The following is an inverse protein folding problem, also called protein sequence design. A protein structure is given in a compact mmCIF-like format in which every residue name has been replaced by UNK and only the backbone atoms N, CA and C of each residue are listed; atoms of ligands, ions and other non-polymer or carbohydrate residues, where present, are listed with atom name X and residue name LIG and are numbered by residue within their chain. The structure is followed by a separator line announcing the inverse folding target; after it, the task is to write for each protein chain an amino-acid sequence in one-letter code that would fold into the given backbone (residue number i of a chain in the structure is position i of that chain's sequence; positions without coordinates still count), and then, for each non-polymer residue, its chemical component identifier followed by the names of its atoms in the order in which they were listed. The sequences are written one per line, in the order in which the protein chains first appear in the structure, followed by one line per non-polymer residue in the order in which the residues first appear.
data_IF_717370473659
#
_entry.id   IF_717370473659
#
_cell.length_a   1.000
_cell.length_b   1.000
_cell.length_c   1.000
_cell.angle_alpha   90.00
_cell.angle_beta   90.00
_cell.angle_gamma   90.00
#
_symmetry.space_group_name_H-M   'P 1'
#
loop_
_entity.id
_entity.type
_entity.pdbx_description
1 polymer ?
#
# COMPACT_ATOMS: atom_id res chain seq x y z
N UNK A 1 -15.05 9.48 -82.57
CA UNK A 1 -14.81 9.93 -81.33
C UNK A 1 -14.53 10.04 -79.99
N UNK A 2 -13.69 9.61 -79.65
CA UNK A 2 -12.74 9.18 -77.73
C UNK A 2 -13.60 8.07 -77.35
N UNK A 3 -13.22 6.64 -77.19
CA UNK A 3 -13.63 6.31 -76.02
C UNK A 3 -12.39 6.16 -74.59
N UNK A 4 -13.01 6.82 -73.63
CA UNK A 4 -12.34 7.46 -72.82
C UNK A 4 -12.52 6.16 -71.54
N UNK A 5 -11.47 5.37 -71.19
CA UNK A 5 -11.10 4.04 -69.99
C UNK A 5 -11.53 4.59 -68.69
N UNK A 6 -12.35 4.14 -67.82
CA UNK A 6 -12.57 4.48 -66.53
C UNK A 6 -11.30 3.55 -65.62
N UNK A 7 -10.22 3.98 -65.27
CA UNK A 7 -8.97 3.70 -64.63
C UNK A 7 -10.12 3.32 -63.09
N UNK A 8 -9.96 1.95 -63.25
CA UNK A 8 -10.56 1.27 -61.90
C UNK A 8 -9.25 0.99 -60.82
N UNK A 9 -8.95 1.80 -59.66
CA UNK A 9 -8.32 1.34 -59.21
C UNK A 9 -7.99 0.32 -58.69
N UNK A 10 -7.28 -0.43 -58.76
CA UNK A 10 -6.99 -2.14 -58.48
C UNK A 10 -6.90 -2.40 -56.76
N UNK A 11 -7.95 -2.80 -56.34
CA UNK A 11 -8.17 -2.54 -54.93
C UNK A 11 -7.20 -4.38 -54.71
N UNK A 12 -5.78 -3.67 -54.22
CA UNK A 12 -4.76 -4.98 -53.87
C UNK A 12 -5.25 -5.34 -52.69
N UNK A 13 -5.32 -7.06 -53.07
CA UNK A 13 -6.12 -7.92 -51.55
C UNK A 13 -4.64 -7.81 -50.47
N UNK A 14 -4.78 -8.02 -49.60
CA UNK A 14 -4.17 -8.51 -48.24
C UNK A 14 -3.11 -9.50 -48.59
N UNK A 15 -1.88 -9.72 -48.47
CA UNK A 15 -0.92 -10.66 -48.66
C UNK A 15 -0.96 -11.42 -47.17
N UNK A 16 -1.23 -12.96 -47.26
CA UNK A 16 -1.28 -13.89 -45.78
C UNK A 16 0.73 -13.68 -45.19
N UNK A 17 1.61 -13.40 -46.09
CA UNK A 17 2.74 -13.17 -45.93
C UNK A 17 2.60 -11.65 -44.57
N UNK A 18 1.94 -10.38 -44.74
CA UNK A 18 1.69 -9.23 -44.40
C UNK A 18 0.70 -9.99 -43.32
N UNK A 19 -0.17 -10.53 -42.96
CA UNK A 19 -1.04 -10.81 -42.01
C UNK A 19 0.27 -11.46 -41.04
N UNK A 20 1.03 -12.97 -41.43
CA UNK A 20 1.79 -13.60 -40.49
C UNK A 20 2.99 -12.85 -40.09
N UNK A 21 3.67 -11.99 -40.69
CA UNK A 21 4.64 -10.71 -39.89
C UNK A 21 4.10 -10.46 -38.99
N UNK A 22 2.97 -9.62 -39.26
CA UNK A 22 1.84 -8.98 -38.36
C UNK A 22 1.80 -9.50 -36.78
N UNK A 23 1.15 -11.04 -37.64
CA UNK A 23 1.27 -11.57 -35.89
C UNK A 23 2.11 -11.57 -35.22
N UNK A 24 3.30 -11.88 -35.87
CA UNK A 24 4.58 -12.65 -35.40
C UNK A 24 5.12 -11.28 -34.18
N UNK A 25 5.00 -10.35 -34.92
CA UNK A 25 5.31 -9.10 -34.26
C UNK A 25 4.85 -8.59 -33.11
N UNK A 26 2.87 -9.18 -32.69
CA UNK A 26 2.23 -8.88 -31.95
C UNK A 26 2.80 -9.47 -30.82
N UNK A 27 3.05 -11.64 -30.96
CA UNK A 27 3.31 -12.35 -30.25
C UNK A 27 4.58 -11.86 -29.43
N UNK A 28 5.66 -11.35 -29.67
CA UNK A 28 6.73 -10.61 -29.54
C UNK A 28 6.60 -9.79 -28.33
N UNK A 29 6.06 -8.32 -29.05
CA UNK A 29 5.65 -7.63 -27.98
C UNK A 29 5.02 -8.02 -26.83
N UNK A 30 3.92 -8.93 -26.79
CA UNK A 30 3.17 -9.40 -26.27
C UNK A 30 4.07 -10.45 -24.91
N UNK A 31 4.52 -10.86 -25.58
CA UNK A 31 5.69 -11.85 -24.76
C UNK A 31 6.71 -10.83 -23.30
N UNK A 32 7.26 -9.75 -23.55
CA UNK A 32 7.52 -8.59 -23.01
C UNK A 32 6.68 -7.70 -22.01
N UNK A 33 5.32 -7.61 -22.59
CA UNK A 33 4.59 -6.56 -21.82
C UNK A 33 4.03 -7.50 -20.45
N UNK A 34 3.06 -8.74 -20.98
CA UNK A 34 2.46 -9.04 -19.91
C UNK A 34 2.98 -9.21 -18.63
N UNK A 35 4.31 -9.54 -18.02
CA UNK A 35 4.76 -9.80 -16.82
C UNK A 35 4.70 -8.65 -15.97
N UNK A 36 5.04 -7.53 -16.83
CA UNK A 36 4.83 -5.70 -16.21
C UNK A 36 3.16 -5.56 -15.65
N UNK A 37 2.62 -5.76 -16.55
CA UNK A 37 1.24 -5.07 -16.48
C UNK A 37 0.72 -6.39 -15.02
N UNK A 38 0.74 -7.40 -15.06
CA UNK A 38 0.49 -8.43 -13.92
C UNK A 38 1.14 -7.81 -12.47
N UNK A 39 2.16 -7.09 -12.58
CA UNK A 39 2.59 -6.31 -11.01
C UNK A 39 2.11 -5.38 -10.88
N UNK A 40 1.61 -4.59 -11.49
CA UNK A 40 1.16 -2.85 -11.05
C UNK A 40 -0.04 -2.86 -9.98
N UNK A 41 -0.80 -3.53 -10.53
CA UNK A 41 -2.03 -3.59 -9.53
C UNK A 41 -1.33 -3.40 -7.82
N UNK A 42 -0.59 -4.77 -7.87
CA UNK A 42 -0.35 -4.67 -6.25
C UNK A 42 0.96 -3.57 -6.06
N UNK A 43 1.58 -2.97 -6.81
CA UNK A 43 2.64 -1.82 -6.39
C UNK A 43 1.43 -0.84 -6.18
N UNK A 44 0.48 -0.38 -6.91
CA UNK A 44 -0.68 0.48 -6.82
C UNK A 44 -1.19 0.38 -5.17
N UNK A 45 -1.83 -0.98 -5.34
CA UNK A 45 -2.36 -0.82 -3.67
C UNK A 45 -1.38 -0.66 -2.60
N UNK A 46 0.13 -0.81 -2.34
CA UNK A 46 1.10 -0.69 -1.92
C UNK A 46 1.31 0.93 -1.29
N UNK A 47 1.07 1.56 -2.57
CA UNK A 47 1.19 3.01 -2.68
C UNK A 47 -0.06 3.62 -1.76
N UNK A 48 -0.96 3.45 -1.71
CA UNK A 48 -2.02 3.60 -1.07
C UNK A 48 -2.36 3.24 0.11
N UNK A 49 -1.47 1.81 0.55
CA UNK A 49 -1.01 1.35 1.88
C UNK A 49 -0.21 2.07 2.79
N UNK A 50 0.67 2.71 1.96
CA UNK A 50 1.74 3.72 2.33
C UNK A 50 1.38 5.19 2.75
N UNK A 51 0.34 5.85 2.16
CA UNK A 51 0.12 6.69 2.29
C UNK A 51 -0.65 6.92 3.22
N UNK A 52 -2.08 6.00 3.46
CA UNK A 52 -2.84 5.47 4.32
C UNK A 52 -1.95 5.48 5.90
N UNK A 53 -0.88 4.92 5.89
CA UNK A 53 -0.22 4.56 7.39
C UNK A 53 0.40 6.03 7.71
N UNK A 54 0.76 6.85 6.27
CA UNK A 54 1.15 8.14 6.88
C UNK A 54 0.07 9.03 7.46
N UNK A 55 -0.34 9.35 6.49
CA UNK A 55 -1.74 10.04 6.98
C UNK A 55 -2.38 9.76 8.43
N UNK A 56 -2.24 8.42 8.94
CA UNK A 56 -3.00 8.23 10.23
C UNK A 56 -1.64 8.14 11.34
N UNK A 57 -0.43 8.31 10.75
CA UNK A 57 0.53 8.49 12.01
C UNK A 57 0.62 10.13 11.71
N UNK A 58 0.73 10.89 11.05
CA UNK A 58 0.09 12.34 10.87
C UNK A 58 -0.44 12.92 12.14
N UNK A 59 -2.10 11.91 11.67
CA UNK A 59 -2.84 12.45 12.52
C UNK A 59 -2.75 11.71 14.54
N UNK A 60 -2.04 10.58 14.36
CA UNK A 60 -1.82 10.64 15.46
C UNK A 60 -0.20 11.27 16.54
N UNK A 61 -0.15 12.29 15.56
CA UNK A 61 1.25 13.08 16.40
C UNK A 61 0.19 14.13 16.31
N UNK A 62 -0.54 14.84 15.74
CA UNK A 62 -1.72 15.97 15.92
C UNK A 62 -2.46 15.74 16.93
N UNK A 63 -2.62 14.28 17.33
CA UNK A 63 -3.58 14.07 18.22
C UNK A 63 -2.67 14.52 19.67
N UNK A 64 -1.59 13.85 19.70
CA UNK A 64 -0.56 14.20 20.73
C UNK A 64 -0.05 15.77 20.81
N UNK A 65 -0.16 16.30 20.09
CA UNK A 65 0.18 17.44 19.85
C UNK A 65 -1.18 18.48 20.94
N UNK A 66 -2.20 17.88 20.56
CA UNK A 66 -3.53 18.78 20.93
C UNK A 66 -3.88 18.58 22.26
N UNK A 67 -3.18 16.88 22.47
CA UNK A 67 -3.54 16.11 23.89
C UNK A 67 -2.65 15.85 25.24
N UNK A 68 -1.77 16.10 24.54
CA UNK A 68 -0.48 16.14 25.67
C UNK A 68 -0.02 14.45 25.41
N UNK A 69 -0.61 13.67 24.78
CA UNK A 69 -0.17 12.20 24.62
C UNK A 69 -0.83 11.13 24.07
N UNK A 70 -1.07 10.39 23.48
CA UNK A 70 -1.67 9.54 22.71
C UNK A 70 -2.92 8.53 23.83
N UNK A 71 -3.66 8.76 22.87
CA UNK A 71 -5.47 7.65 23.10
C UNK A 71 -4.81 6.62 24.23
N UNK A 72 -5.59 6.69 25.19
CA UNK A 72 -5.65 5.65 26.43
C UNK A 72 -6.35 4.21 25.79
N UNK A 73 -6.05 3.88 24.98
CA UNK A 73 -6.73 2.34 24.51
C UNK A 73 -6.04 1.01 24.49
N UNK A 74 -6.68 -0.21 23.94
CA UNK A 74 -5.53 -1.21 23.75
C UNK A 74 -4.10 -1.45 23.36
N UNK A 75 -3.19 -1.92 23.80
CA UNK A 75 -1.42 -1.28 23.13
C UNK A 75 -1.59 -1.74 22.01
N UNK A 76 -2.70 -2.87 21.36
CA UNK A 76 -2.18 -3.65 20.48
C UNK A 76 -3.88 -3.74 19.75
N UNK A 77 -4.15 -3.53 18.45
CA UNK A 77 -5.19 -3.81 18.06
C UNK A 77 -5.54 -3.37 15.95
N UNK A 78 -6.41 -3.31 15.67
CA UNK A 78 -6.77 -3.05 14.22
C UNK A 78 -7.46 -1.73 14.40
N UNK A 79 -6.75 -0.98 12.96
CA UNK A 79 -7.12 0.51 13.43
C UNK A 79 -9.10 0.68 12.84
N UNK A 80 -9.89 1.02 13.40
CA UNK A 80 -11.28 1.28 12.63
C UNK A 80 -12.13 2.51 13.52
N UNK A 81 -13.00 2.87 12.81
CA UNK A 81 -13.54 4.39 13.02
C UNK A 81 -14.04 4.47 14.36
N UNK A 82 -14.91 2.83 14.66
CA UNK A 82 -15.82 3.17 15.67
C UNK A 82 -15.23 2.21 17.05
N UNK A 83 -14.01 2.12 16.54
CA UNK A 83 -13.45 1.15 18.28
C UNK A 83 -12.03 1.47 18.61
N UNK A 84 -11.53 1.16 19.95
CA UNK A 84 -10.19 1.54 19.98
C UNK A 84 -9.41 2.80 19.54
N UNK A 85 -8.46 2.58 19.22
CA UNK A 85 -7.54 3.68 18.79
C UNK A 85 -7.95 4.56 17.61
N UNK A 86 -8.92 4.10 16.62
CA UNK A 86 -9.44 5.27 15.50
C UNK A 86 -10.58 6.10 15.95
N UNK A 87 -11.29 5.26 16.33
CA UNK A 87 -12.79 6.02 17.66
C UNK A 87 -12.17 7.29 18.02
N UNK A 88 -10.79 6.93 18.97
CA UNK A 88 -10.54 8.62 19.97
C UNK A 88 -9.88 9.42 18.80
N UNK A 89 -9.21 9.19 17.43
CA UNK A 89 -8.80 9.69 16.29
C UNK A 89 -10.12 10.66 15.97
N UNK A 90 -11.29 10.10 15.53
CA UNK A 90 -12.66 10.19 14.67
C UNK A 90 -12.64 10.96 16.04
N UNK A 91 -13.20 11.06 17.23
CA UNK A 91 -13.42 11.89 18.12
C UNK A 91 -12.90 13.29 17.94
N UNK A 92 -11.63 12.94 18.22
CA UNK A 92 -10.43 14.37 18.33
C UNK A 92 -10.96 15.36 17.13
N UNK A 93 -11.72 14.91 15.62
CA UNK A 93 -11.42 15.63 14.41
C UNK A 93 -10.21 15.40 13.61
N UNK A 94 -9.06 14.56 13.87
CA UNK A 94 -8.26 13.78 13.50
C UNK A 94 -8.45 12.94 12.61
N UNK A 95 -9.48 12.60 12.50
CA UNK A 95 -9.45 11.31 10.94
C UNK A 95 -10.68 11.41 10.92
N UNK A 96 -11.52 11.20 9.57
CA UNK A 96 -13.12 11.26 9.08
C UNK A 96 -13.55 9.58 9.59
N UNK A 97 -14.95 9.78 9.93
CA UNK A 97 -15.76 8.17 10.09
C UNK A 97 -15.76 8.11 8.32
N UNK A 98 -16.67 8.74 7.87
CA UNK A 98 -16.84 8.31 6.59
C UNK A 98 -15.82 7.96 5.38
N UNK A 99 -14.64 8.47 5.55
CA UNK A 99 -13.25 8.72 4.66
C UNK A 99 -12.21 7.72 5.56
N UNK A 100 -12.44 6.84 6.13
CA UNK A 100 -11.99 6.39 7.04
C UNK A 100 -10.62 5.02 6.34
N UNK A 101 -9.23 5.42 6.41
CA UNK A 101 -8.76 4.65 5.91
C UNK A 101 -8.64 2.98 5.83
N UNK A 102 -8.61 2.43 4.94
CA UNK A 102 -9.05 1.00 4.49
C UNK A 102 -8.31 0.17 3.66
N UNK A 103 -7.36 -0.68 4.35
CA UNK A 103 -6.92 -1.42 3.11
C UNK A 103 -7.66 -2.14 1.87
N UNK A 104 -6.67 -1.55 0.80
CA UNK A 104 -7.42 -1.81 -0.50
C UNK A 104 -7.65 -3.37 -0.70
N UNK A 105 -6.85 -4.03 -0.25
CA UNK A 105 -7.50 -5.80 -0.49
C UNK A 105 -7.97 -6.08 0.72
N UNK A 106 -8.55 -6.63 0.60
CA UNK A 106 -9.76 -7.47 1.81
C UNK A 106 -8.93 -8.45 2.81
N UNK A 107 -8.07 -8.96 2.21
CA UNK A 107 -7.34 -10.28 2.36
C UNK A 107 -6.50 -10.31 4.14
N UNK A 108 -6.17 -11.05 4.94
CA UNK A 108 -5.76 -10.99 5.90
C UNK A 108 -3.97 -10.61 5.97
N UNK A 109 -3.72 -9.62 4.90
CA UNK A 109 -2.40 -8.95 4.85
C UNK A 109 -1.85 -8.83 6.10
N UNK A 110 -2.30 -8.35 7.15
CA UNK A 110 -2.01 -7.34 8.16
C UNK A 110 -2.42 -8.32 9.23
N UNK A 111 -2.05 -9.67 8.84
CA UNK A 111 -2.89 -10.79 10.64
C UNK A 111 -4.07 -10.84 10.99
N UNK A 112 -4.98 -10.50 12.15
CA UNK A 112 -6.09 -10.41 12.43
C UNK A 112 -6.44 -9.29 12.09
N UNK A 113 -6.66 -8.60 11.07
CA UNK A 113 -6.84 -7.65 10.82
C UNK A 113 -6.94 -7.00 9.22
N UNK A 114 -8.43 -7.92 8.81
CA UNK A 114 -8.28 -8.42 7.36
C UNK A 114 -9.03 -6.60 7.08
N UNK A 115 -8.70 -6.60 6.00
CA UNK A 115 -9.08 -5.24 5.15
C UNK A 115 -8.75 -3.93 5.66
N UNK A 116 -7.88 -3.83 7.04
CA UNK A 116 -7.76 -2.89 8.13
C UNK A 116 -6.10 -2.88 7.92
N UNK A 117 -6.01 -1.70 8.94
CA UNK A 117 -4.76 -1.10 9.07
C UNK A 117 -4.47 -1.52 10.82
N UNK A 118 -3.15 -2.24 10.90
CA UNK A 118 -2.86 -2.52 12.69
C UNK A 118 -2.01 -1.62 13.50
N UNK A 119 -2.27 -1.88 14.81
CA UNK A 119 -1.24 -0.81 15.37
C UNK A 119 -0.84 -1.13 16.75
N UNK A 120 0.25 -0.88 17.05
CA UNK A 120 1.22 -1.24 18.27
C UNK A 120 1.76 -0.45 18.97
N UNK A 121 1.33 0.16 20.77
CA UNK A 121 1.94 1.35 21.27
C UNK A 121 2.85 0.39 22.20
N UNK A 122 3.83 1.21 22.01
CA UNK A 122 5.00 0.67 22.49
C UNK A 122 5.55 1.90 23.18
N UNK A 123 6.53 1.47 24.37
CA UNK A 123 7.23 1.87 25.71
C UNK A 123 7.88 3.03 25.05
N UNK A 124 8.20 4.45 25.78
CA UNK A 124 9.54 5.22 25.67
C UNK A 124 9.76 5.64 26.38
N UNK A 125 11.03 5.61 26.68
CA UNK A 125 11.98 5.78 27.90
C UNK A 125 11.39 5.61 29.39
N UNK A 126 10.63 4.12 29.69
CA UNK A 126 10.19 4.30 30.40
C UNK A 126 8.26 4.95 30.65
N UNK A 127 8.15 5.22 29.13
CA UNK A 127 6.13 5.87 29.22
C UNK A 127 5.96 4.63 28.57
N UNK A 128 4.81 3.85 29.61
CA UNK A 128 4.05 3.22 28.70
C UNK A 128 3.30 3.77 27.90
N UNK A 129 3.20 3.24 26.85
CA UNK A 129 2.72 3.59 25.41
C UNK A 129 2.86 5.38 24.92
N UNK A 130 3.94 5.07 24.96
CA UNK A 130 4.75 6.35 24.53
C UNK A 130 5.05 6.82 23.02
N UNK A 131 4.52 5.68 22.17
CA UNK A 131 4.56 5.84 20.69
C UNK A 131 3.97 4.86 20.19
N UNK A 132 2.77 4.89 18.97
CA UNK A 132 2.42 4.14 18.51
C UNK A 132 3.13 3.83 17.08
N UNK A 133 3.41 2.28 16.80
CA UNK A 133 3.31 1.72 15.64
C UNK A 133 2.36 2.24 14.46
N UNK A 134 1.84 2.22 13.40
CA UNK A 134 0.89 1.94 12.42
C UNK A 134 1.34 1.14 11.39
N UNK A 135 1.21 -0.46 11.23
CA UNK A 135 1.86 -0.70 9.70
C UNK A 135 0.66 -1.44 9.28
N UNK A 136 0.89 -2.02 8.11
CA UNK A 136 0.09 -2.69 6.75
C UNK A 136 1.20 -3.80 6.62
N UNK A 137 0.69 -5.11 5.94
CA UNK A 137 1.75 -6.28 5.26
C UNK A 137 1.60 -5.43 3.62
N UNK A 138 2.97 -5.66 3.52
CA UNK A 138 2.97 -5.34 1.48
C UNK A 138 2.47 -6.59 1.27
N UNK A 139 2.21 -6.58 -0.53
CA UNK A 139 2.06 -7.28 -1.53
C UNK A 139 3.87 -7.76 -2.26
N UNK A 140 4.31 -6.64 -2.02
CA UNK A 140 5.58 -6.47 -2.69
C UNK A 140 6.79 -5.80 -1.41
N UNK A 141 7.58 -6.96 -1.39
CA UNK A 141 8.58 -6.75 -0.45
C UNK A 141 9.75 -5.57 -0.66
N UNK A 142 9.46 -4.89 -1.75
CA UNK A 142 10.82 -4.16 -2.38
C UNK A 142 10.55 -2.45 -1.62
N UNK A 143 9.50 -2.34 -1.06
CA UNK A 143 9.03 -1.15 -0.32
C UNK A 143 8.69 -1.53 1.30
N UNK A 144 8.61 -2.75 2.00
CA UNK A 144 8.69 -3.59 2.78
C UNK A 144 9.73 -2.68 4.04
N UNK A 145 9.34 -2.32 5.40
CA UNK A 145 10.47 -1.62 6.18
C UNK A 145 10.60 -2.59 7.10
N UNK A 146 9.63 -3.17 7.97
CA UNK A 146 9.58 -3.98 9.18
C UNK A 146 9.24 -5.33 9.10
N UNK A 147 10.00 -6.13 9.97
CA UNK A 147 9.92 -7.56 9.83
C UNK A 147 8.69 -8.22 10.93
N UNK A 148 8.21 -8.99 10.69
CA UNK A 148 7.52 -9.43 11.93
C UNK A 148 7.88 -9.48 13.72
N UNK A 149 9.23 -9.11 14.04
CA UNK A 149 9.51 -9.25 15.07
C UNK A 149 9.75 -7.30 15.46
N UNK A 150 9.85 -6.72 14.24
CA UNK A 150 9.99 -5.45 14.74
C UNK A 150 8.17 -4.93 14.91
N UNK A 151 7.23 -5.56 14.27
CA UNK A 151 5.88 -5.00 14.57
C UNK A 151 5.55 -5.70 15.80
N UNK A 152 5.83 -6.76 16.40
CA UNK A 152 5.56 -7.11 17.73
C UNK A 152 6.57 -7.00 18.76
N UNK A 153 7.69 -5.85 18.92
CA UNK A 153 7.89 -5.21 19.73
C UNK A 153 7.45 -4.36 20.79
N UNK A 154 7.67 -4.82 22.41
CA UNK A 154 7.13 -3.62 23.42
C UNK A 154 7.86 -2.20 23.60
N UNK A 155 9.05 -1.97 23.23
CA UNK A 155 9.73 -1.26 23.15
C UNK A 155 10.62 -0.41 22.03
N UNK A 156 10.42 0.50 22.34
CA UNK A 156 11.51 0.80 20.68
C UNK A 156 12.56 0.83 21.19
N UNK A 157 13.73 0.17 20.15
CA UNK A 157 15.04 -0.66 20.67
C UNK A 157 15.69 0.59 19.42
N UNK A 158 17.20 1.09 20.01
CA UNK A 158 17.86 1.33 18.77
C UNK A 158 18.20 0.67 17.44
N UNK A 159 17.89 -0.97 17.56
CA UNK A 159 17.91 -1.58 16.17
C UNK A 159 16.68 -1.10 15.29
N UNK A 160 15.72 -1.18 15.88
CA UNK A 160 13.85 -0.62 15.04
C UNK A 160 14.86 0.63 13.73
N UNK A 161 15.98 1.35 14.00
CA UNK A 161 16.33 2.51 12.78
C UNK A 161 17.34 2.12 12.44
N UNK A 162 18.28 0.92 12.62
CA UNK A 162 19.60 0.37 11.33
C UNK A 162 18.61 -0.94 10.74
N UNK A 163 17.39 -1.15 10.88
CA UNK A 163 17.32 -1.97 10.09
C UNK A 163 17.69 -3.57 9.40
N UNK A 164 16.72 -4.46 9.74
CA UNK A 164 16.87 -6.22 9.22
C UNK A 164 17.40 -6.28 7.89
N UNK A 165 17.74 -7.17 7.37
CA UNK A 165 18.31 -7.64 6.54
C UNK A 165 16.81 -7.76 5.20
N UNK A 166 16.80 -7.62 4.53
CA UNK A 166 15.81 -7.29 3.46
C UNK A 166 14.73 -8.19 3.04
N UNK A 167 15.41 -9.61 3.32
CA UNK A 167 14.70 -10.64 3.02
C UNK A 167 13.46 -11.37 4.06
N UNK A 168 13.82 -10.49 4.93
CA UNK A 168 12.41 -10.70 6.42
C UNK A 168 11.41 -10.12 6.27
N UNK A 169 11.46 -8.65 5.27
CA UNK A 169 10.51 -7.39 5.31
C UNK A 169 9.51 -7.88 5.16
N UNK A 170 8.27 -7.72 5.55
CA UNK A 170 6.95 -7.75 4.81
C UNK A 170 5.67 -6.72 5.30
N UNK A 171 5.95 -5.53 6.32
CA UNK A 171 5.49 -4.87 6.52
C UNK A 171 6.17 -3.34 6.12
N UNK A 172 5.14 -2.72 6.07
CA UNK A 172 5.35 -0.91 5.58
C UNK A 172 4.90 -0.72 7.36
N UNK A 173 5.96 0.06 8.01
CA UNK A 173 5.03 0.67 8.98
C UNK A 173 5.78 2.18 9.26
N UNK A 174 5.08 2.66 9.89
CA UNK A 174 5.55 4.44 10.41
C UNK A 174 5.52 4.49 12.15
N UNK A 175 6.16 5.28 12.56
CA UNK A 175 6.25 4.98 14.17
C UNK A 175 5.63 6.68 14.21
N UNK A 176 4.64 7.10 15.17
CA UNK A 176 4.70 7.94 15.41
C UNK A 176 4.98 8.78 17.18
N UNK A 177 5.48 9.05 17.03
CA UNK A 177 6.35 10.26 18.15
C UNK A 177 7.46 10.54 18.57
N UNK A 178 7.90 9.97 17.55
CA UNK A 178 10.07 10.16 17.24
C UNK A 178 10.07 11.81 17.09
#
# INVERSE_FOLDING_TARGET
MSFNRSRTLLAQGFTLVEVLIVILIIALLMAFIIPQVLKGPAQARDLVRMNDVGNIAVALDSYRSAKQGYPKVSATGCLEATTGLGQELVKAGMLNADKFPKDPEANNLTGNCPGKYAYKMVNVNGVSNGAVIIYSKLETPARATATDSDINQGSLTSEYVFGKPESDRKYYHQVAGL
#
